data_IF_156866613502
#
_entry.id   IF_156866613502
#
_cell.length_a   1.000
_cell.length_b   1.000
_cell.length_c   1.000
_cell.angle_alpha   90.00
_cell.angle_beta   90.00
_cell.angle_gamma   90.00
#
_symmetry.space_group_name_H-M   'P 1'
#
loop_
_entity.id
_entity.type
_entity.pdbx_description
1 polymer ?
2 water ?
#
# COMPACT_ATOMS: atom_id res chain seq x y z
N UNK A 1 -4.53 -3.84 -5.84
CA UNK A 1 -3.18 -3.31 -5.82
C UNK A 1 -2.81 -2.80 -4.44
N UNK A 2 -1.52 -2.60 -4.20
CA UNK A 2 -1.06 -2.15 -2.90
C UNK A 2 0.25 -1.41 -3.05
N UNK A 3 0.51 -0.51 -2.11
CA UNK A 3 1.77 0.18 -2.02
C UNK A 3 2.25 0.00 -0.59
N UNK A 4 3.44 -0.56 -0.43
CA UNK A 4 3.97 -0.83 0.89
C UNK A 4 5.33 -0.17 1.02
N UNK A 5 5.51 0.63 2.06
CA UNK A 5 6.75 1.37 2.25
C UNK A 5 6.45 2.79 2.68
N UNK A 6 7.45 3.66 2.65
CA UNK A 6 7.22 5.05 3.01
C UNK A 6 6.98 5.91 1.77
N UNK B 1 4.48 2.50 5.78
CA UNK B 1 3.05 2.25 5.86
C UNK B 1 2.59 1.31 4.76
N UNK B 2 1.28 1.14 4.65
CA UNK B 2 0.71 0.27 3.63
C UNK B 2 -0.56 0.91 3.13
N UNK B 3 -0.71 0.94 1.81
CA UNK B 3 -1.97 1.29 1.18
C UNK B 3 -2.48 0.03 0.49
N UNK B 4 -3.65 -0.43 0.90
CA UNK B 4 -4.17 -1.73 0.51
C UNK B 4 -5.48 -1.56 -0.26
N UNK B 5 -5.71 -2.42 -1.25
CA UNK B 5 -6.98 -2.45 -1.95
C UNK B 5 -7.15 -1.35 -2.98
N UNK B 6 -6.05 -0.94 -3.59
CA UNK B 6 -6.11 0.07 -4.64
C UNK B 6 -6.77 -0.48 -5.89
#
# INVERSE_FOLDING_TARGET
GAIIGL
GAIIGL
#
